data_IF_807887118161
#
_entry.id   IF_807887118161
#
_cell.length_a   1.000
_cell.length_b   1.000
_cell.length_c   1.000
_cell.angle_alpha   90.00
_cell.angle_beta   90.00
_cell.angle_gamma   90.00
#
_symmetry.space_group_name_H-M   'P 1'
#
loop_
_entity.id
_entity.type
_entity.pdbx_description
1 polymer ?
#
# COMPACT_ATOMS: atom_id res chain seq x y z
N UNK A 1 -8.66 -6.74 3.50
CA UNK A 1 -7.38 -6.36 2.13
C UNK A 1 -6.39 -7.64 2.36
N UNK A 2 -5.42 -7.71 3.05
CA UNK A 2 -4.19 -7.97 3.33
C UNK A 2 -4.27 -9.62 2.97
N UNK A 3 -5.43 -10.22 3.78
CA UNK A 3 -5.98 -11.81 3.69
C UNK A 3 -6.21 -12.24 1.77
N UNK A 4 -7.09 -11.66 1.60
CA UNK A 4 -7.85 -11.70 0.03
C UNK A 4 -6.83 -11.22 -0.79
N UNK A 5 -5.78 -10.22 -0.68
CA UNK A 5 -4.95 -9.77 -1.40
C UNK A 5 -3.79 -11.13 -1.63
N UNK A 6 -3.79 -11.58 -0.36
CA UNK A 6 -2.57 -12.91 -0.30
C UNK A 6 -3.01 -13.95 -1.02
N UNK A 7 -4.49 -14.28 -1.12
CA UNK A 7 -5.08 -15.57 -1.27
C UNK A 7 -4.70 -15.04 -3.19
N UNK A 8 -5.33 -14.19 -3.18
CA UNK A 8 -5.57 -13.66 -4.97
C UNK A 8 -4.18 -13.91 -5.45
N UNK A 9 -3.16 -13.37 -4.71
CA UNK A 9 -1.65 -13.35 -5.14
C UNK A 9 -1.38 -15.25 -5.66
N UNK A 10 -1.43 -15.80 -4.08
CA UNK A 10 -1.24 -16.96 -4.52
C UNK A 10 -1.99 -17.98 -5.55
N UNK A 11 -3.16 -17.88 -5.85
CA UNK A 11 -3.80 -18.32 -6.70
C UNK A 11 -3.66 -17.96 -8.27
N UNK A 12 -3.51 -16.74 -8.17
CA UNK A 12 -3.04 -16.28 -9.78
C UNK A 12 -2.01 -15.34 -10.17
N UNK A 13 -1.34 -15.08 -9.45
CA UNK A 13 0.08 -14.82 -9.54
C UNK A 13 0.34 -13.49 -8.85
N UNK A 14 1.58 -13.16 -8.64
CA UNK A 14 2.13 -11.91 -8.03
C UNK A 14 1.60 -10.74 -9.19
N UNK A 15 1.59 -11.13 -10.44
CA UNK A 15 1.89 -10.10 -11.36
C UNK A 15 0.53 -9.56 -11.47
N UNK A 16 -0.38 -10.06 -10.99
CA UNK A 16 -1.90 -10.00 -11.66
C UNK A 16 -2.03 -8.94 -10.23
N UNK A 17 -1.89 -9.43 -9.29
CA UNK A 17 -2.34 -8.60 -7.94
C UNK A 17 -1.28 -6.54 -8.16
N UNK A 18 -0.39 -7.11 -8.49
CA UNK A 18 0.63 -5.98 -8.47
C UNK A 18 0.08 -4.91 -9.39
N UNK A 19 -0.83 -5.67 -10.95
CA UNK A 19 -1.65 -4.70 -11.81
C UNK A 19 -2.64 -4.21 -11.08
N UNK A 20 -3.54 -5.13 -10.47
CA UNK A 20 -4.81 -4.67 -9.95
C UNK A 20 -4.38 -3.49 -8.97
N UNK A 21 -3.60 -3.50 -7.76
CA UNK A 21 -3.42 -2.66 -6.91
C UNK A 21 -2.96 -1.47 -8.14
N UNK A 22 -1.78 -1.03 -8.87
CA UNK A 22 -1.27 0.06 -9.49
C UNK A 22 -2.73 0.32 -10.46
N UNK A 23 -3.49 -0.76 -11.11
CA UNK A 23 -4.76 0.45 -11.55
C UNK A 23 -5.68 1.00 -10.30
N UNK A 24 -5.78 0.06 -9.27
CA UNK A 24 -6.63 0.77 -8.85
C UNK A 24 -6.05 2.19 -8.20
N UNK A 25 -5.14 2.43 -7.30
CA UNK A 25 -3.83 3.68 -7.23
C UNK A 25 -4.03 4.84 -7.97
N UNK A 26 -4.15 4.33 -9.53
CA UNK A 26 -4.22 5.66 -10.57
C UNK A 26 -5.57 5.65 -10.73
N UNK A 27 -7.04 4.96 -10.33
CA UNK A 27 -8.13 5.31 -10.09
C UNK A 27 -8.30 6.19 -8.96
N UNK A 28 -7.96 5.70 -7.91
CA UNK A 28 -7.70 6.60 -6.68
C UNK A 28 -7.47 7.77 -6.27
N UNK A 29 -5.81 7.97 -7.76
CA UNK A 29 -5.92 9.27 -7.91
C UNK A 29 -6.48 9.98 -8.61
N UNK A 30 -6.84 9.76 -9.83
CA UNK A 30 -7.39 10.39 -10.91
C UNK A 30 -8.83 11.06 -10.09
N UNK A 31 -9.69 9.82 -9.16
CA UNK A 31 -10.59 10.22 -8.23
C UNK A 31 -10.86 11.82 -7.44
N UNK A 32 -9.58 12.14 -7.11
CA UNK A 32 -9.57 13.54 -6.78
C UNK A 32 -9.48 14.34 -7.58
N UNK A 33 -9.53 14.67 -8.67
CA UNK A 33 -9.75 16.13 -9.78
C UNK A 33 -10.70 16.45 -9.81
N UNK A 34 -11.74 15.65 -9.66
CA UNK A 34 -13.13 16.51 -9.42
C UNK A 34 -13.70 17.26 -9.16
N UNK A 35 -12.78 17.21 -7.61
CA UNK A 35 -13.24 17.62 -6.03
C UNK A 35 -13.61 19.05 -6.38
N UNK A 36 -14.61 19.72 -5.89
CA UNK A 36 -14.56 21.02 -6.26
C UNK A 36 -14.65 21.85 -5.06
N UNK A 37 -14.61 22.94 -4.85
CA UNK A 37 -14.21 24.30 -3.42
C UNK A 37 -16.04 24.54 -3.36
N UNK A 38 -16.77 24.14 -4.71
CA UNK A 38 -18.31 24.43 -4.54
C UNK A 38 -19.43 23.19 -3.80
N UNK A 39 -18.52 22.41 -3.73
CA UNK A 39 -19.35 20.64 -3.41
C UNK A 39 -19.98 20.96 -1.68
N UNK A 40 -20.72 20.72 -1.19
CA UNK A 40 -21.28 20.24 0.26
C UNK A 40 -19.81 19.71 0.89
N UNK A 41 -19.58 19.85 1.89
CA UNK A 41 -18.56 19.66 2.85
C UNK A 41 -18.80 18.22 2.66
N UNK A 42 -20.13 17.78 3.34
CA UNK A 42 -20.06 16.12 3.61
C UNK A 42 -20.34 15.54 2.30
N UNK A 43 -20.66 15.50 1.33
CA UNK A 43 -20.59 15.23 0.02
C UNK A 43 -18.84 15.01 -0.93
N UNK A 44 -18.06 15.87 -0.21
CA UNK A 44 -16.86 16.59 -0.73
C UNK A 44 -15.96 15.07 0.24
N UNK A 45 -16.19 15.17 1.60
CA UNK A 45 -15.74 14.12 2.93
C UNK A 45 -16.15 12.72 2.60
N UNK A 46 -16.97 12.85 1.84
CA UNK A 46 -17.45 10.96 1.94
C UNK A 46 -16.89 10.79 0.39
N UNK A 47 -16.94 11.68 -0.87
CA UNK A 47 -16.32 11.48 -2.19
C UNK A 47 -14.35 10.95 -1.70
N UNK A 48 -14.28 11.80 -0.94
CA UNK A 48 -12.67 11.93 -0.68
C UNK A 48 -12.11 10.85 -0.07
N UNK A 49 -13.25 10.09 1.36
CA UNK A 49 -13.11 8.89 1.99
C UNK A 49 -13.14 8.05 1.16
N UNK A 50 -14.34 7.70 0.46
CA UNK A 50 -13.95 6.16 -0.90
C UNK A 50 -12.43 6.42 -1.93
N UNK A 51 -12.08 7.79 -2.40
CA UNK A 51 -11.10 7.97 -3.06
C UNK A 51 -10.18 7.56 -2.38
N UNK A 52 -9.41 7.19 -0.59
CA UNK A 52 -8.57 6.71 0.05
C UNK A 52 -8.97 5.72 0.46
N UNK A 53 -10.60 5.54 0.25
CA UNK A 53 -9.97 3.50 0.77
C UNK A 53 -9.75 2.99 0.11
N UNK A 54 -10.06 3.30 -1.42
CA UNK A 54 -9.65 2.62 -3.08
C UNK A 54 -8.62 2.80 -2.67
N UNK A 55 -7.60 3.93 -2.61
CA UNK A 55 -5.82 3.95 -2.50
C UNK A 55 -5.95 2.86 -1.26
N UNK A 56 -6.72 2.96 -0.39
CA UNK A 56 -6.12 1.44 0.66
C UNK A 56 -5.73 0.33 -0.06
N UNK A 57 -6.99 -0.20 -0.18
CA UNK A 57 -6.76 -1.18 -1.30
C UNK A 57 -5.65 -1.67 -2.00
N UNK A 58 -5.33 -0.71 -2.91
CA UNK A 58 -4.29 -0.81 -3.53
C UNK A 58 -3.09 -0.80 -3.17
N UNK A 59 -2.85 -0.09 -2.25
CA UNK A 59 -1.32 0.18 -1.02
C UNK A 59 -1.49 -1.40 -0.91
N UNK A 60 -2.36 -2.07 -0.39
CA UNK A 60 -2.26 -3.19 0.52
C UNK A 60 -1.93 -3.97 -0.72
N UNK A 61 -2.34 -4.31 -1.64
CA UNK A 61 -2.30 -5.30 -2.96
C UNK A 61 -0.65 -5.15 -2.89
N UNK A 62 -0.25 -4.06 -3.65
CA UNK A 62 1.04 -3.78 -3.87
C UNK A 62 2.11 -4.02 -3.09
N UNK A 63 1.78 -4.20 -1.51
CA UNK A 63 2.73 -4.26 -0.32
C UNK A 63 2.92 -5.75 -0.58
N UNK A 64 1.48 -6.29 -0.37
CA UNK A 64 1.56 -7.71 -0.17
C UNK A 64 2.17 -8.43 -1.65
N UNK A 65 2.45 -7.96 -2.71
CA UNK A 65 2.93 -8.59 -3.90
C UNK A 65 4.49 -8.21 -3.99
N UNK A 66 4.57 -7.12 -3.53
CA UNK A 66 6.11 -7.08 -3.32
C UNK A 66 6.54 -7.69 -2.32
N UNK A 67 6.48 -8.02 -1.21
CA UNK A 67 6.86 -8.81 -0.29
C UNK A 67 6.95 -10.19 -0.49
N UNK A 68 5.58 -10.77 -1.24
CA UNK A 68 5.48 -12.21 -1.65
C UNK A 68 6.82 -12.53 -2.79
N UNK A 69 6.77 -11.54 -3.60
CA UNK A 69 7.71 -12.07 -4.70
C UNK A 69 9.80 -11.97 -4.27
N UNK A 70 9.80 -10.60 -3.21
CA UNK A 70 11.20 -11.58 -2.35
C UNK A 70 11.22 -12.64 -1.79
N UNK A 71 9.93 -13.22 -1.86
CA UNK A 71 10.22 -14.94 -0.84
C UNK A 71 10.77 -15.43 -1.83
N UNK A 72 9.87 -15.37 -3.55
CA UNK A 72 9.97 -16.25 -4.40
C UNK A 72 11.75 -16.31 -5.30
N UNK A 73 11.91 -15.28 -5.27
CA UNK A 73 13.42 -14.39 -5.67
C UNK A 73 15.01 -14.65 -4.92
N UNK A 74 14.76 -15.06 -3.84
CA UNK A 74 15.31 -15.68 -2.65
C UNK A 74 15.02 -17.01 -2.68
N UNK A 75 16.39 -17.98 -3.13
CA UNK A 75 16.98 -19.20 -3.13
C UNK A 75 16.41 -19.85 -1.90
N UNK A 76 15.32 -21.06 -1.54
CA UNK A 76 15.73 -21.80 -0.45
C UNK A 76 16.77 -22.43 -0.69
N UNK A 77 18.05 -22.56 -0.17
CA UNK A 77 19.13 -23.56 -0.23
C UNK A 77 18.62 -24.18 0.53
N UNK A 78 18.52 -25.09 0.67
CA UNK A 78 18.14 -26.64 1.26
C UNK A 78 19.41 -27.09 1.89
N UNK A 79 20.72 -26.76 2.17
CA UNK A 79 21.45 -26.93 3.24
C UNK A 79 21.15 -26.01 4.17
N UNK A 80 21.42 -26.88 5.54
CA UNK A 80 20.96 -26.62 6.86
C UNK A 80 21.70 -25.26 7.30
N UNK A 81 22.39 -24.53 6.84
CA UNK A 81 22.84 -23.12 6.80
C UNK A 81 22.05 -22.43 6.83
N UNK A 82 21.97 -21.29 7.93
CA UNK A 82 21.25 -19.91 8.16
C UNK A 82 20.90 -19.04 7.27
N UNK A 83 22.07 -19.42 6.19
CA UNK A 83 22.26 -18.33 5.31
C UNK A 83 21.32 -17.69 3.82
N UNK A 84 20.71 -18.64 4.12
CA UNK A 84 18.64 -18.30 2.82
C UNK A 84 18.44 -17.70 4.35
N UNK A 85 17.71 -17.39 5.13
CA UNK A 85 17.11 -17.38 5.96
C UNK A 85 17.67 -15.46 6.21
N UNK A 86 18.95 -15.43 6.75
CA UNK A 86 19.48 -14.26 6.71
C UNK A 86 19.29 -13.56 5.25
N UNK A 87 20.02 -13.73 4.56
CA UNK A 87 19.78 -13.35 3.23
C UNK A 87 18.14 -13.06 2.73
N UNK A 88 17.16 -13.26 3.14
CA UNK A 88 15.92 -13.33 3.24
C UNK A 88 15.36 -12.13 4.06
N UNK A 89 16.11 -12.09 5.49
CA UNK A 89 15.59 -10.93 6.28
C UNK A 89 16.37 -10.02 5.92
N UNK A 90 17.77 -10.00 5.21
CA UNK A 90 18.60 -8.68 4.99
C UNK A 90 17.46 -8.28 3.75
N UNK A 91 17.30 -9.10 2.51
CA UNK A 91 16.04 -8.05 1.87
C UNK A 91 14.84 -7.39 1.22
N UNK A 92 13.98 -8.20 2.89
CA UNK A 92 12.79 -7.60 3.91
C UNK A 92 12.77 -6.40 4.23
N UNK A 93 14.58 -6.17 5.02
CA UNK A 93 14.36 -5.86 5.92
C UNK A 93 15.32 -4.13 4.45
N UNK A 94 15.76 -4.33 4.02
CA UNK A 94 15.87 -3.38 3.01
C UNK A 94 14.72 -2.43 2.17
N UNK A 95 13.62 -3.74 1.95
CA UNK A 95 12.50 -3.59 1.15
C UNK A 95 11.74 -2.77 2.15
N UNK A 96 11.68 -2.65 3.81
CA UNK A 96 10.62 -2.21 4.55
C UNK A 96 11.46 -0.34 4.83
N UNK A 97 12.62 -0.75 4.60
CA UNK A 97 13.56 0.82 5.17
C UNK A 97 13.46 1.26 4.06
N UNK A 98 13.74 1.18 2.77
CA UNK A 98 13.71 1.91 1.74
C UNK A 98 12.18 2.67 1.45
N UNK A 99 11.03 1.63 1.98
CA UNK A 99 10.07 2.05 1.55
C UNK A 99 9.62 3.70 2.62
N UNK A 100 9.90 3.33 3.97
CA UNK A 100 9.86 4.16 4.77
C UNK A 100 10.68 5.39 4.46
N UNK A 101 11.80 5.22 4.31
CA UNK A 101 12.90 6.84 3.75
C UNK A 101 11.94 7.50 2.72
N UNK A 102 11.98 6.70 1.32
CA UNK A 102 10.90 7.11 0.93
C UNK A 102 9.38 7.73 0.81
N UNK A 103 8.96 7.12 1.91
CA UNK A 103 7.30 7.88 2.38
C UNK A 103 8.14 9.27 2.56
N UNK A 104 9.01 10.01 3.65
CA UNK A 104 9.54 10.75 3.87
C UNK A 104 9.66 11.70 2.43
N UNK A 105 10.45 11.69 2.02
CA UNK A 105 10.96 12.21 0.57
C UNK A 105 9.47 12.41 -0.31
N UNK A 106 8.58 11.26 -0.27
CA UNK A 106 7.45 11.69 -1.05
C UNK A 106 6.70 12.83 -0.43
N UNK A 107 6.32 12.36 1.13
CA UNK A 107 5.82 13.91 1.66
C UNK A 107 6.15 15.11 1.24
N UNK A 108 7.34 15.07 1.16
CA UNK A 108 8.15 16.59 0.85
C UNK A 108 8.18 16.82 -0.76
N UNK A 109 7.94 16.16 -2.09
CA UNK A 109 8.34 16.08 -2.90
C UNK A 109 6.61 16.05 -3.29
N UNK A 110 5.40 15.83 -2.66
CA UNK A 110 3.62 15.95 -2.85
C UNK A 110 3.92 17.80 -2.20
N UNK A 111 4.09 17.96 -1.13
CA UNK A 111 3.87 19.38 -0.47
C UNK A 111 4.39 20.64 -1.74
N UNK A 112 5.67 20.12 -2.00
CA UNK A 112 6.40 20.82 -2.96
C UNK A 112 5.67 21.04 -4.49
N UNK A 113 5.10 19.95 -4.79
CA UNK A 113 4.41 19.43 -6.51
C UNK A 113 3.13 20.32 -5.88
N UNK A 114 2.37 20.37 -5.03
CA UNK A 114 1.33 21.38 -4.51
C UNK A 114 1.73 22.97 -4.84
N UNK A 115 2.72 23.06 -3.93
CA UNK A 115 2.66 24.68 -4.20
C UNK A 115 3.40 25.17 -5.34
N UNK A 116 4.04 24.36 -5.97
CA UNK A 116 4.78 24.71 -7.41
C UNK A 116 3.46 25.19 -8.84
N UNK A 117 2.30 23.54 -8.80
CA UNK A 117 1.52 23.35 -9.59
C UNK A 117 -0.20 23.64 -9.12
N UNK A 118 -0.38 23.67 -7.63
CA UNK A 118 -1.19 23.76 -7.81
C UNK A 118 -1.79 22.18 -7.16
N UNK A 119 -3.59 21.61 -6.45
CA UNK A 119 -3.47 20.45 -6.75
C UNK A 119 -3.72 19.86 -8.10
N UNK A 120 -5.09 20.11 -8.81
CA UNK A 120 -5.20 19.14 -9.99
C UNK A 120 -3.81 18.71 -10.64
N UNK A 121 -2.73 19.78 -10.99
CA UNK A 121 -1.65 19.68 -11.83
C UNK A 121 -1.17 18.36 -11.07
N UNK A 122 -0.58 18.75 -9.81
CA UNK A 122 0.01 17.86 -8.92
C UNK A 122 -0.41 16.55 -8.95
N UNK A 123 -1.82 16.49 -8.64
CA UNK A 123 -2.18 15.31 -8.63
C UNK A 123 -2.58 14.60 -10.54
N UNK A 124 -2.23 15.18 -11.14
CA UNK A 124 -1.79 14.87 -12.84
C UNK A 124 -0.81 14.43 -12.96
N UNK A 125 0.27 15.12 -11.88
CA UNK A 125 1.79 14.71 -12.67
C UNK A 125 2.27 13.61 -11.98
N UNK A 126 1.36 13.26 -10.41
CA UNK A 126 1.60 11.82 -9.48
C UNK A 126 0.60 11.19 -10.66
N UNK A 127 -0.19 11.23 -11.31
CA UNK A 127 -0.97 10.47 -11.82
C UNK A 127 -0.01 9.85 -13.48
N UNK A 128 0.65 10.50 -13.88
CA UNK A 128 1.33 10.06 -14.75
C UNK A 128 2.27 9.02 -14.57
N UNK A 129 3.10 9.84 -13.18
CA UNK A 129 4.40 8.76 -13.26
C UNK A 129 4.03 7.68 -12.57
N UNK A 130 2.92 7.63 -11.71
CA UNK A 130 1.73 6.02 -11.71
C UNK A 130 1.83 5.47 -13.21
N UNK A 131 1.10 5.98 -14.10
CA UNK A 131 1.01 5.43 -15.47
C UNK A 131 2.12 4.85 -15.91
N UNK A 132 3.48 5.61 -16.02
CA UNK A 132 4.66 5.32 -16.42
C UNK A 132 5.12 4.03 -15.42
N UNK A 133 4.93 4.08 -13.98
CA UNK A 133 5.37 3.08 -13.65
C UNK A 133 4.92 1.64 -13.49
N UNK A 134 3.57 1.98 -14.47
CA UNK A 134 2.39 0.76 -14.46
C UNK A 134 3.27 0.15 -15.44
N UNK A 135 3.35 1.12 -16.67
CA UNK A 135 3.99 0.38 -18.22
C UNK A 135 5.28 -0.38 -17.77
N UNK A 136 6.26 -0.14 -16.79
CA UNK A 136 7.32 -0.70 -16.34
C UNK A 136 6.62 -2.10 -15.85
N UNK A 137 5.89 -2.37 -15.39
CA UNK A 137 5.47 -3.33 -14.72
C UNK A 137 5.13 -4.43 -15.47
N UNK A 138 4.61 -4.07 -16.78
CA UNK A 138 4.03 -4.85 -18.10
C UNK A 138 5.39 -5.63 -18.60
N UNK A 139 6.93 -5.70 -18.39
CA UNK A 139 7.61 -5.77 -18.74
C UNK A 139 8.32 -7.35 -17.81
N UNK A 140 7.81 -7.29 -16.57
CA UNK A 140 7.64 -8.06 -15.73
C UNK A 140 7.41 -9.62 -16.27
N UNK A 141 8.48 -11.02 -15.90
CA UNK A 141 7.98 -11.99 -16.52
C UNK A 141 6.39 -12.46 -15.92
N UNK A 142 5.69 -13.59 -16.42
CA UNK A 142 4.16 -13.46 -16.25
C UNK A 142 4.36 -14.49 -15.32
N UNK A 143 5.21 -15.32 -14.59
CA UNK A 143 5.30 -16.70 -13.64
C UNK A 143 5.37 -16.54 -12.37
N UNK A 144 6.26 -15.18 -12.04
CA UNK A 144 6.27 -14.60 -10.90
C UNK A 144 5.81 -15.21 -9.61
N UNK A 145 5.85 -16.11 -8.43
CA UNK A 145 4.80 -16.12 -7.42
C UNK A 145 3.50 -16.71 -7.31
N UNK A 146 3.42 -17.94 -8.45
CA UNK A 146 2.58 -18.73 -8.49
C UNK A 146 3.11 -19.99 -7.42
N UNK A 147 2.20 -19.85 -7.05
CA UNK A 147 1.90 -21.11 -5.98
C UNK A 147 1.84 -22.69 -6.59
N UNK A 148 2.81 -24.09 -6.88
CA UNK A 148 2.62 -24.98 -7.45
C UNK A 148 0.95 -25.65 -6.68
N UNK A 149 0.45 -25.29 -5.56
CA UNK A 149 -0.71 -26.29 -4.93
C UNK A 149 -1.93 -24.37 -4.35
N UNK A 150 -3.11 -24.55 -5.32
CA UNK A 150 -4.08 -23.30 -4.95
C UNK A 150 -4.46 -23.32 -4.22
N UNK A 151 -4.55 -22.63 -2.80
CA UNK A 151 -4.86 -22.48 -1.58
C UNK A 151 -6.29 -22.48 -2.08
N UNK A 152 -7.61 -23.44 -0.46
CA UNK A 152 -8.79 -23.24 -0.52
C UNK A 152 -8.77 -21.70 -0.22
N UNK A 153 -10.02 -21.14 -0.01
CA UNK A 153 -10.67 -20.05 0.41
C UNK A 153 -10.51 -20.09 2.03
N UNK A 154 -10.51 -21.63 2.93
CA UNK A 154 -10.39 -21.95 3.83
C UNK A 154 -9.01 -21.80 4.24
N UNK A 155 -8.65 -21.60 3.98
CA UNK A 155 -7.23 -21.68 4.54
C UNK A 155 -6.59 -20.36 4.64
N UNK A 156 -7.47 -19.12 4.45
CA UNK A 156 -7.20 -18.19 4.77
C UNK A 156 -7.28 -17.48 6.37
N UNK A 157 -7.83 -18.18 7.17
CA UNK A 157 -7.48 -18.10 8.82
C UNK A 157 -6.40 -19.24 9.23
N UNK A 158 -5.84 -19.23 10.32
CA UNK A 158 -4.55 -19.71 10.29
C UNK A 158 -5.72 -21.20 11.69
N UNK A 159 -4.89 -22.19 11.12
CA UNK A 159 -5.15 -23.26 11.70
C UNK A 159 -4.80 -23.31 13.52
N UNK A 160 -4.07 -22.21 14.01
CA UNK A 160 -3.39 -21.57 15.31
C UNK A 160 -4.58 -20.44 15.87
N UNK A 161 -5.82 -20.73 16.80
CA UNK A 161 -6.42 -20.11 17.31
C UNK A 161 -5.62 -19.15 17.78
N UNK A 162 -4.60 -18.89 18.45
CA UNK A 162 -3.78 -17.96 19.31
C UNK A 162 -3.09 -16.83 17.95
N UNK A 163 -2.92 -17.04 16.55
CA UNK A 163 -2.49 -15.96 15.88
C UNK A 163 -3.90 -15.40 15.21
N UNK A 164 -5.08 -16.27 15.45
CA UNK A 164 -6.24 -15.36 15.24
C UNK A 164 -6.50 -14.54 15.96
N UNK A 165 -6.52 -14.60 17.35
CA UNK A 165 -6.58 -13.63 18.61
C UNK A 165 -5.70 -12.70 18.64
N UNK A 166 -4.34 -12.65 17.86
CA UNK A 166 -2.88 -12.26 17.71
C UNK A 166 -3.52 -11.19 16.42
N UNK A 167 -4.21 -11.54 15.62
CA UNK A 167 -4.42 -10.82 13.85
C UNK A 167 -5.30 -9.85 14.34
N UNK A 168 -6.52 -10.15 15.37
CA UNK A 168 -7.89 -9.33 15.73
C UNK A 168 -7.35 -8.38 16.56
N UNK A 169 -6.28 -8.67 17.84
CA UNK A 169 -5.84 -7.56 18.26
C UNK A 169 -4.98 -6.44 17.99
N UNK A 170 -4.05 -7.03 16.98
CA UNK A 170 -3.06 -6.12 16.28
C UNK A 170 -4.34 -5.19 15.24
N UNK A 171 -5.34 -5.20 14.61
CA UNK A 171 -6.32 -4.62 13.58
C UNK A 171 -6.43 -3.86 14.75
N UNK A 172 -7.17 -3.66 16.11
CA UNK A 172 -7.56 -3.07 16.71
C UNK A 172 -6.59 -2.02 17.20
N UNK A 173 -5.33 -2.19 17.54
CA UNK A 173 -4.17 -1.80 17.92
C UNK A 173 -3.67 -0.92 16.75
N UNK A 174 -3.92 -0.96 15.57
CA UNK A 174 -3.44 0.01 14.35
C UNK A 174 -4.65 0.83 13.97
N UNK A 175 -5.83 0.22 14.13
CA UNK A 175 -6.73 1.13 14.20
C UNK A 175 -7.09 2.31 15.40
N UNK A 176 -6.49 1.84 16.55
CA UNK A 176 -6.82 3.11 17.52
C UNK A 176 -5.35 3.97 17.42
N UNK A 177 -4.41 3.50 16.73
CA UNK A 177 -3.24 4.05 16.94
C UNK A 177 -3.29 5.44 15.19
N UNK A 178 -4.22 4.77 14.45
CA UNK A 178 -4.40 5.90 13.03
C UNK A 178 -4.74 6.72 13.40
N UNK A 179 -6.23 6.36 13.98
CA UNK A 179 -6.91 7.48 14.16
C UNK A 179 -6.27 8.49 15.21
N UNK A 180 -5.56 8.45 16.04
CA UNK A 180 -4.82 8.73 16.79
C UNK A 180 -3.87 9.99 16.25
N UNK A 181 -2.75 9.42 15.81
CA UNK A 181 -1.80 10.09 15.37
C UNK A 181 -1.97 10.36 13.78
N UNK A 182 -3.15 10.09 12.94
CA UNK A 182 -3.13 10.59 11.42
C UNK A 182 -4.12 11.51 11.40
N UNK A 183 -5.50 10.98 12.33
CA UNK A 183 -6.33 12.40 12.36
C UNK A 183 -6.18 13.54 13.82
N UNK A 184 -6.28 13.02 14.87
CA UNK A 184 -6.70 13.63 15.83
C UNK A 184 -5.12 14.66 16.60
N UNK A 185 -4.32 13.88 15.34
CA UNK A 185 -2.78 15.17 16.07
C UNK A 185 -2.67 16.36 15.26
N UNK A 186 -2.86 15.94 13.80
CA UNK A 186 -2.46 17.01 12.98
C UNK A 186 -3.77 17.81 13.26
N UNK A 187 -4.63 17.62 13.44
CA UNK A 187 -6.29 19.03 14.24
C UNK A 187 -6.40 19.29 15.25
N UNK A 188 -5.49 19.28 16.06
CA UNK A 188 -5.14 19.39 17.42
C UNK A 188 -4.03 20.56 16.97
N UNK A 189 -2.78 20.14 16.16
CA UNK A 189 -2.10 20.67 16.24
C UNK A 189 -2.02 21.92 15.26
N UNK A 190 -3.34 22.01 14.31
CA UNK A 190 -3.86 23.66 13.55
C UNK A 190 -4.53 24.13 14.53
N UNK A 191 -5.53 23.65 15.49
CA UNK A 191 -6.19 24.54 16.24
C UNK A 191 -5.50 24.72 17.14
N UNK A 192 -4.37 24.16 17.96
CA UNK A 192 -3.76 24.36 18.90
C UNK A 192 -2.67 26.10 18.79
N UNK A 193 -1.76 25.44 17.54
CA UNK A 193 -0.09 26.22 17.07
C UNK A 193 -0.94 26.72 15.51
N UNK A 194 -1.94 27.07 14.89
CA UNK A 194 -2.24 27.78 13.49
C UNK A 194 -0.57 26.82 12.75
N UNK A 195 -0.45 25.78 13.05
CA UNK A 195 0.72 25.36 12.10
C UNK A 195 0.00 25.14 10.74
N UNK A 196 0.42 25.88 9.54
CA UNK A 196 0.18 25.35 8.58
C UNK A 196 0.47 24.43 8.13
N UNK A 197 0.10 23.49 6.96
CA UNK A 197 0.77 22.28 6.38
C UNK A 197 1.64 22.01 5.78
N UNK A 198 2.67 23.18 5.84
CA UNK A 198 4.43 23.33 5.21
C UNK A 198 5.21 22.86 7.01
#
# INVERSE_FOLDING_TARGET
>A
TNLYGGWIGARYGLRLTLWIGTILQIIALFMLIPVKEDWPVIFSVAYVMVAQAVSGIAKDLNKMSAKSAVKTVVPETNDGNDTGQKQLFKWVAILTGSKNALKGVGFFLGGLLYKLFGFNNAVGIMGFGLCLAFLLTLILPGEIGKMKTKPAFNDLFSKSNAINILSAARFFLFGARDVWFVVALPVFLDMAFGWDYM
#
